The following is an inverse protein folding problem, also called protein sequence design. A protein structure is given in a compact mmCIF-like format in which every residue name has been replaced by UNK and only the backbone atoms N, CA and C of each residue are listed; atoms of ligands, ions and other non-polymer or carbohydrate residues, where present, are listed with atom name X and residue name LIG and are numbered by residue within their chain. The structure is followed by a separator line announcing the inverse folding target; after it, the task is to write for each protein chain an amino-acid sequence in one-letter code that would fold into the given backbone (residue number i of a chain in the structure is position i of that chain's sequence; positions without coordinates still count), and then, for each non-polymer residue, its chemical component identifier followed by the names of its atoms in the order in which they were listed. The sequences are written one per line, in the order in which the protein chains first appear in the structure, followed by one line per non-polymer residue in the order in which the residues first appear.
data_IF_991543810500
#
_entry.id   IF_991543810500
#
_cell.length_a   1.000
_cell.length_b   1.000
_cell.length_c   1.000
_cell.angle_alpha   90.00
_cell.angle_beta   90.00
_cell.angle_gamma   90.00
#
_symmetry.space_group_name_H-M   'P 1'
#
loop_
_entity.id
_entity.type
_entity.pdbx_description
1 polymer ?
#
# COMPACT_ATOMS: atom_id res chain seq x y z
N UNK A 1 3.96 -4.80 -10.60
CA UNK A 1 5.28 -5.24 -9.45
C UNK A 1 5.67 -3.83 -9.05
N UNK A 2 6.16 -3.74 -7.68
CA UNK A 2 6.55 -2.25 -7.01
C UNK A 2 7.83 -3.29 -6.47
N UNK A 3 8.57 -3.64 -6.77
CA UNK A 3 9.92 -4.72 -6.35
C UNK A 3 10.01 -5.63 -7.66
N UNK A 4 11.74 -5.91 -7.81
CA UNK A 4 12.27 -7.26 -8.41
C UNK A 4 13.21 -7.74 -7.73
N UNK A 5 13.14 -9.19 -8.25
CA UNK A 5 14.13 -9.94 -7.45
C UNK A 5 15.54 -9.67 -7.24
N UNK A 6 16.18 -8.59 -7.87
CA UNK A 6 17.34 -7.90 -7.78
C UNK A 6 16.99 -7.65 -6.32
N UNK A 7 15.87 -6.51 -6.42
CA UNK A 7 15.95 -5.85 -4.83
C UNK A 7 15.65 -6.62 -3.69
N UNK A 8 15.16 -8.01 -3.66
CA UNK A 8 15.35 -8.47 -2.51
C UNK A 8 16.73 -9.67 -2.63
N UNK A 9 17.35 -9.92 -3.54
CA UNK A 9 18.59 -10.30 -3.50
C UNK A 9 19.88 -9.40 -2.88
N UNK A 10 19.42 -7.91 -2.99
CA UNK A 10 20.04 -6.89 -2.59
C UNK A 10 19.74 -6.19 -1.05
N UNK A 11 18.38 -6.78 -0.74
CA UNK A 11 18.29 -6.75 0.24
C UNK A 11 18.37 -7.60 1.43
N UNK A 12 18.37 -8.77 0.96
CA UNK A 12 18.55 -10.09 1.77
C UNK A 12 19.46 -10.94 2.28
N UNK A 13 20.14 -10.72 0.87
CA UNK A 13 21.16 -11.57 0.10
C UNK A 13 20.56 -13.06 -0.62
N UNK A 14 21.45 -13.30 -1.60
CA UNK A 14 21.19 -14.49 -2.42
C UNK A 14 21.04 -15.86 -1.66
N UNK A 15 22.30 -16.08 -0.92
CA UNK A 15 21.65 -17.72 -0.09
C UNK A 15 20.66 -17.38 0.52
N UNK A 16 20.07 -16.29 1.51
CA UNK A 16 18.75 -16.10 1.77
C UNK A 16 17.02 -16.50 0.75
N UNK A 17 17.64 -15.90 -0.48
CA UNK A 17 16.74 -15.60 -1.03
C UNK A 17 16.82 -16.96 -1.69
N UNK A 18 17.70 -18.15 -2.00
CA UNK A 18 17.68 -19.53 -2.75
C UNK A 18 16.32 -20.40 -1.49
N UNK A 19 17.16 -20.44 -0.06
CA UNK A 19 16.49 -20.99 0.68
C UNK A 19 15.20 -21.06 1.22
N UNK A 20 14.94 -19.52 1.07
CA UNK A 20 13.05 -19.04 0.95
C UNK A 20 12.57 -19.84 -0.35
N UNK A 21 13.05 -19.74 -1.38
CA UNK A 21 12.18 -20.06 -2.25
C UNK A 21 12.19 -21.55 -2.92
N UNK A 22 12.77 -22.19 -2.17
CA UNK A 22 13.33 -23.57 -2.38
C UNK A 22 13.60 -24.33 -1.43
N UNK A 23 12.63 -24.38 0.09
CA UNK A 23 12.76 -24.72 1.31
C UNK A 23 12.87 -25.98 1.55
N UNK A 24 12.41 -26.96 0.00
CA UNK A 24 12.46 -28.51 -0.04
C UNK A 24 13.78 -29.23 -0.65
N UNK A 25 14.01 -28.20 -1.09
CA UNK A 25 15.73 -28.56 -1.90
C UNK A 25 17.03 -27.76 -1.02
N UNK A 26 17.56 -28.51 -0.21
CA UNK A 26 18.81 -28.02 -0.02
C UNK A 26 19.90 -27.97 -0.60
N UNK A 27 20.14 -28.25 -2.25
CA UNK A 27 20.71 -28.49 -2.70
C UNK A 27 21.17 -27.44 -3.59
N UNK A 28 19.74 -26.78 -3.59
CA UNK A 28 19.56 -25.63 -4.69
C UNK A 28 20.46 -24.78 -4.46
N UNK A 29 21.29 -24.39 -5.49
CA UNK A 29 22.32 -22.83 -5.53
C UNK A 29 21.60 -21.67 -6.31
N UNK A 30 20.79 -21.88 -7.09
CA UNK A 30 20.02 -21.04 -7.88
C UNK A 30 18.24 -20.41 -6.81
N UNK A 31 18.29 -19.05 -7.40
CA UNK A 31 16.81 -18.59 -6.38
C UNK A 31 15.44 -19.22 -7.63
N UNK A 32 14.90 -19.32 -7.00
CA UNK A 32 13.42 -19.77 -7.70
C UNK A 32 12.69 -18.68 -8.34
N UNK A 33 13.48 -18.03 -9.17
CA UNK A 33 12.63 -16.74 -9.77
C UNK A 33 11.19 -16.83 -10.12
N UNK A 34 10.50 -17.36 -10.16
CA UNK A 34 8.81 -17.69 -10.49
C UNK A 34 8.07 -18.02 -9.35
N UNK A 35 8.96 -18.33 -8.13
CA UNK A 35 8.27 -18.65 -6.49
C UNK A 35 8.31 -17.33 -6.02
N UNK A 36 9.68 -16.52 -6.46
CA UNK A 36 9.58 -14.68 -5.86
C UNK A 36 8.99 -14.18 -6.71
N UNK A 37 8.72 -14.05 -7.98
CA UNK A 37 7.96 -13.18 -8.29
C UNK A 37 6.42 -12.97 -8.45
N UNK A 38 5.79 -14.44 -8.03
CA UNK A 38 4.65 -14.84 -7.16
C UNK A 38 4.17 -14.01 -6.17
N UNK A 39 5.28 -14.23 -4.90
CA UNK A 39 5.35 -13.50 -4.32
C UNK A 39 5.58 -11.97 -3.97
N UNK A 40 6.09 -11.60 -4.80
CA UNK A 40 6.14 -10.19 -5.40
C UNK A 40 5.06 -9.30 -5.75
N UNK A 41 4.15 -10.28 -6.64
CA UNK A 41 3.23 -10.22 -7.43
C UNK A 41 1.73 -9.81 -5.94
N UNK A 42 1.66 -10.80 -5.36
CA UNK A 42 0.91 -11.06 -4.16
C UNK A 42 0.80 -9.99 -3.09
N UNK A 43 2.79 -9.28 -3.22
CA UNK A 43 2.71 -8.13 -1.81
C UNK A 43 1.98 -7.18 -2.42
N UNK A 44 2.36 -6.63 -3.90
CA UNK A 44 1.76 -5.94 -5.23
C UNK A 44 0.45 -5.42 -4.58
N UNK A 45 -0.11 -7.03 -4.51
CA UNK A 45 -1.85 -7.02 -4.02
C UNK A 45 -2.21 -5.96 -2.99
N UNK A 46 -1.91 -6.61 -2.08
CA UNK A 46 -1.22 -6.39 -0.82
C UNK A 46 -1.53 -4.92 -0.81
N UNK A 47 -0.44 -4.10 -0.70
CA UNK A 47 -0.13 -3.17 -0.79
C UNK A 47 -1.33 -1.55 -1.75
N UNK A 48 -1.71 -2.32 -2.61
CA UNK A 48 -2.62 -1.84 -3.51
C UNK A 48 -4.01 -1.45 -3.21
N UNK A 49 -4.14 -2.44 -2.32
CA UNK A 49 -5.68 -2.28 -1.63
C UNK A 49 -5.25 -1.60 -0.55
N UNK A 50 -4.66 -0.95 0.32
CA UNK A 50 -4.55 -0.03 1.27
C UNK A 50 -4.45 1.21 0.57
N UNK A 51 -3.53 1.62 -0.52
CA UNK A 51 -3.19 2.61 -0.95
C UNK A 51 -4.55 2.83 -1.89
N UNK A 52 -5.17 2.15 -2.99
CA UNK A 52 -5.77 2.51 -3.99
C UNK A 52 -7.46 3.48 -3.47
N UNK A 53 -7.44 3.82 -2.50
CA UNK A 53 -8.49 4.88 -1.79
C UNK A 53 -8.14 6.31 -2.01
N UNK A 54 -6.75 6.48 -2.26
CA UNK A 54 -6.00 7.82 -2.37
C UNK A 54 -5.16 7.85 -3.29
N UNK A 55 -4.55 6.94 -3.27
CA UNK A 55 -3.42 7.24 -5.11
C UNK A 55 -3.72 6.76 -5.98
N UNK A 56 -3.32 6.98 -7.23
CA UNK A 56 -3.58 6.08 -8.55
C UNK A 56 -2.63 4.78 -8.55
N UNK A 57 -3.38 3.60 -8.40
CA UNK A 57 -2.67 2.53 -8.88
C UNK A 57 -3.31 1.93 -9.97
N UNK A 58 -2.02 1.24 -10.85
CA UNK A 58 -0.79 0.90 -10.44
C UNK A 58 0.00 2.11 -9.99
N UNK A 59 1.28 1.87 -9.20
CA UNK A 59 1.90 3.72 -8.48
C UNK A 59 3.02 3.38 -10.37
N UNK A 60 3.17 4.42 -10.99
CA UNK A 60 4.09 3.83 -12.01
C UNK A 60 5.70 4.21 -11.40
N UNK A 61 5.93 4.74 -10.49
CA UNK A 61 7.30 4.87 -9.78
C UNK A 61 7.27 4.83 -8.80
N UNK A 62 7.17 3.60 -8.13
CA UNK A 62 6.96 3.78 -6.54
C UNK A 62 7.79 3.72 -5.72
N UNK A 63 8.29 4.56 -4.75
CA UNK A 63 8.99 5.08 -3.78
C UNK A 63 10.00 4.30 -3.29
N UNK A 64 10.74 4.77 -2.72
CA UNK A 64 11.99 3.75 -2.06
C UNK A 64 10.86 2.50 -1.11
N UNK A 65 10.44 3.58 -0.17
CA UNK A 65 9.66 2.88 0.76
C UNK A 65 8.39 1.86 0.30
N UNK A 66 7.81 2.34 -0.51
CA UNK A 66 6.89 1.33 -1.05
C UNK A 66 7.94 -0.08 -1.58
N UNK A 67 8.82 0.18 -2.45
CA UNK A 67 9.67 -0.78 -2.72
C UNK A 67 10.21 -1.72 -1.80
N UNK A 68 10.33 -1.05 -0.63
CA UNK A 68 10.65 -1.99 0.77
C UNK A 68 9.88 -2.50 1.60
N UNK A 69 8.51 -1.94 1.65
CA UNK A 69 7.47 -3.02 1.85
C UNK A 69 7.27 -4.09 1.20
N UNK A 70 7.48 -3.40 -0.08
CA UNK A 70 7.01 -4.86 -0.93
C UNK A 70 7.87 -6.23 -0.70
N UNK A 71 9.35 -5.83 -0.23
CA UNK A 71 9.84 -6.76 -0.32
C UNK A 71 9.81 -7.65 0.54
N UNK A 72 9.59 -6.92 1.81
CA UNK A 72 9.40 -7.07 3.46
C UNK A 72 8.17 -8.50 3.28
N UNK A 73 7.13 -7.64 2.75
CA UNK A 73 5.83 -8.87 2.86
C UNK A 73 6.63 -10.16 1.67
N UNK A 74 6.61 -9.71 1.10
CA UNK A 74 6.93 -11.28 -0.30
C UNK A 74 7.92 -11.87 0.50
N UNK A 75 8.94 -11.57 1.41
CA UNK A 75 10.22 -12.56 1.91
C UNK A 75 9.16 -12.93 2.98
N UNK A 76 8.34 -12.38 3.85
CA UNK A 76 7.51 -13.10 4.85
C UNK A 76 6.19 -14.15 4.31
N UNK A 77 5.51 -13.61 3.15
CA UNK A 77 5.00 -14.53 1.86
C UNK A 77 5.95 -16.14 1.78
N UNK A 78 6.98 -15.96 1.63
CA UNK A 78 8.23 -16.78 0.76
C UNK A 78 8.40 -17.73 1.93
N UNK A 79 8.40 -17.31 3.22
CA UNK A 79 9.07 -18.11 4.14
C UNK A 79 7.92 -19.00 4.99
N UNK A 80 6.06 -18.38 4.51
CA UNK A 80 5.23 -18.90 4.74
C UNK A 80 5.21 -20.28 4.31
N UNK A 81 5.54 -21.17 4.66
CA UNK A 81 5.32 -22.29 3.75
C UNK A 81 4.63 -23.47 4.25
N UNK A 82 4.10 -24.86 3.85
CA UNK A 82 3.78 -25.71 4.27
C UNK A 82 4.07 -26.75 5.27
N UNK A 83 5.50 -26.59 5.75
CA UNK A 83 6.52 -27.16 6.45
C UNK A 83 7.64 -26.00 7.28
N UNK A 84 7.67 -24.50 6.75
CA UNK A 84 8.21 -23.61 7.49
C UNK A 84 7.19 -22.55 7.85
N UNK A 85 7.94 -22.23 8.86
CA UNK A 85 7.05 -20.97 10.12
C UNK A 85 8.12 -19.70 9.52
N UNK A 86 7.36 -18.29 9.13
CA UNK A 86 8.28 -17.25 9.15
C UNK A 86 8.95 -17.02 10.19
N UNK A 87 10.03 -16.51 10.53
CA UNK A 87 10.48 -15.98 11.57
C UNK A 87 9.78 -15.46 12.53
N UNK A 88 10.32 -14.78 14.08
CA UNK A 88 9.63 -13.61 15.04
C UNK A 88 10.04 -12.62 14.30
N UNK A 89 11.11 -12.31 13.14
CA UNK A 89 11.65 -11.02 13.02
C UNK A 89 11.07 -10.75 11.88
N UNK A 90 10.73 -11.92 10.75
CA UNK A 90 10.14 -11.85 9.98
C UNK A 90 8.28 -11.35 9.70
N UNK A 91 7.76 -12.21 10.77
CA UNK A 91 5.95 -11.92 11.24
C UNK A 91 6.59 -10.12 12.01
N UNK A 92 7.62 -10.30 12.58
CA UNK A 92 7.12 -8.83 13.13
C UNK A 92 7.43 -7.21 12.13
N UNK A 93 8.28 -7.90 10.74
CA UNK A 93 8.33 -7.13 9.86
C UNK A 93 7.44 -7.02 8.73
N UNK A 94 6.62 -8.28 8.91
CA UNK A 94 5.31 -7.85 8.33
C UNK A 94 4.29 -7.05 9.04
N UNK A 95 4.07 -7.44 9.90
CA UNK A 95 2.97 -6.12 11.37
C UNK A 95 3.26 -5.09 11.10
N UNK A 96 4.90 -4.61 11.06
CA UNK A 96 4.98 -3.10 10.71
C UNK A 96 4.46 -2.59 9.60
N UNK A 97 5.12 -3.40 8.23
CA UNK A 97 4.31 -2.74 7.11
C UNK A 97 3.37 -2.59 7.25
N UNK A 98 2.20 -3.74 7.60
CA UNK A 98 0.60 -3.65 8.15
C UNK A 98 0.07 -2.22 8.46
N UNK A 99 0.96 -2.24 9.31
CA UNK A 99 0.35 -0.75 10.24
C UNK A 99 0.95 0.12 10.03
N UNK A 100 2.11 0.55 9.18
CA UNK A 100 2.32 1.50 8.47
C UNK A 100 1.38 1.81 6.77
N UNK A 101 0.87 1.02 6.29
CA UNK A 101 0.16 0.86 5.44
C UNK A 101 -2.00 1.61 5.46
N UNK A 102 -1.78 1.01 7.30
CA UNK A 102 -3.11 1.15 7.58
C UNK A 102 -2.86 3.05 8.07
N UNK A 103 -1.67 3.24 8.53
CA UNK A 103 -0.95 4.78 8.67
C UNK A 103 -1.50 5.59 7.41
N UNK A 104 -0.74 5.19 5.95
CA UNK A 104 -0.89 5.89 5.14
C UNK A 104 -2.63 5.73 4.71
N UNK A 105 -3.73 4.61 4.70
CA UNK A 105 -5.03 4.83 4.56
C UNK A 105 -5.43 5.53 5.25
N UNK A 106 -5.13 5.99 6.56
CA UNK A 106 -5.85 6.99 7.53
C UNK A 106 -5.25 8.82 7.44
N UNK A 107 -4.48 8.65 5.68
CA UNK A 107 -3.98 9.99 6.02
C UNK A 107 -2.78 10.44 7.09
N UNK A 108 -2.55 9.52 7.93
CA UNK A 108 -1.28 10.19 8.97
C UNK A 108 -0.40 9.99 8.25
N UNK A 109 0.16 9.14 7.35
CA UNK A 109 1.41 9.20 6.07
C UNK A 109 1.23 9.87 5.01
N UNK A 110 1.76 10.50 4.24
CA UNK A 110 1.86 11.10 3.04
C UNK A 110 3.09 10.19 1.89
N UNK A 111 2.36 9.50 0.90
CA UNK A 111 3.60 9.04 -0.31
C UNK A 111 3.95 10.67 -0.57
N UNK A 112 5.10 10.78 -1.15
CA UNK A 112 5.51 12.10 -2.11
C UNK A 112 4.97 11.53 -3.88
N UNK A 113 3.69 10.85 -3.59
CA UNK A 113 2.78 10.46 -4.59
C UNK A 113 2.13 11.33 -5.81
N UNK A 114 1.91 11.39 -6.95
CA UNK A 114 0.30 12.05 -7.49
C UNK A 114 -1.17 11.63 -6.48
N UNK A 115 -1.55 12.42 -6.24
CA UNK A 115 -3.02 11.82 -5.95
C UNK A 115 -3.97 11.35 -6.30
N UNK A 116 -4.88 10.18 -6.89
CA UNK A 116 -5.87 10.34 -7.38
C UNK A 116 -6.75 11.25 -7.14
N UNK A 117 -7.23 11.40 -8.83
CA UNK A 117 -8.13 12.49 -8.44
C UNK A 117 -9.54 11.62 -7.87
N UNK A 118 -10.15 12.43 -7.12
CA UNK A 118 -11.30 12.53 -6.45
C UNK A 118 -12.70 11.47 -7.35
N UNK A 119 -12.59 10.29 -6.95
CA UNK A 119 -13.51 9.41 -7.59
C UNK A 119 -15.26 9.34 -6.95
N UNK A 120 -15.46 10.83 -6.96
CA UNK A 120 -16.72 11.34 -6.44
C UNK A 120 -17.06 12.42 -7.35
N UNK A 121 -18.05 13.48 -7.16
CA UNK A 121 -18.71 14.66 -7.37
C UNK A 121 -17.99 15.39 -6.49
N UNK A 122 -16.94 16.25 -6.82
CA UNK A 122 -16.38 17.09 -6.34
C UNK A 122 -17.53 18.09 -5.32
N UNK A 123 -17.90 17.33 -4.09
CA UNK A 123 -18.90 17.69 -2.39
C UNK A 123 -17.39 18.88 -2.33
N UNK A 124 -17.95 20.03 -2.78
CA UNK A 124 -16.89 21.52 -2.12
C UNK A 124 -17.37 21.56 -0.90
N UNK A 125 -16.86 20.79 0.11
CA UNK A 125 -17.14 21.11 1.76
C UNK A 125 -16.06 23.06 1.40
N UNK A 126 -16.68 23.60 1.12
CA UNK A 126 -16.57 25.17 1.59
C UNK A 126 -17.68 25.30 2.36
N UNK A 127 -17.56 26.21 3.65
CA UNK A 127 -19.55 26.26 4.31
C UNK A 127 -19.97 27.09 3.36
N UNK A 128 -21.23 26.03 3.10
CA UNK A 128 -22.31 26.53 2.42
C UNK A 128 -22.91 27.36 3.48
N UNK A 129 -22.41 28.97 3.50
CA UNK A 129 -23.54 30.11 4.06
C UNK A 129 -24.72 30.01 3.59
N UNK A 130 -25.83 29.55 3.54
CA UNK A 130 -26.98 29.29 2.68
C UNK A 130 -27.28 31.20 3.61
N UNK A 131 -27.35 31.33 2.60
CA UNK A 131 -27.72 33.24 2.77
C UNK A 131 -29.21 32.82 2.25
N UNK A 132 -30.63 32.46 3.20
CA UNK A 132 -31.78 33.08 3.12
C UNK A 132 -32.06 34.33 2.78
N UNK A 133 -32.79 34.54 1.55
CA UNK A 133 -33.29 35.81 1.15
C UNK A 133 -34.27 36.52 2.93
N UNK A 134 -33.68 37.50 2.95
CA UNK A 134 -34.67 37.53 4.12
C UNK A 134 -36.32 38.38 3.54
N UNK A 135 -36.49 37.34 3.91
CA UNK A 135 -38.29 37.57 3.65
C UNK A 135 -39.07 38.72 4.23
N UNK A 136 -38.82 39.56 5.13
CA UNK A 136 -39.12 40.67 5.62
C UNK A 136 -38.46 41.77 6.18
N UNK A 137 -38.89 42.93 4.86
CA UNK A 137 -38.24 44.55 5.13
C UNK A 137 -40.16 44.85 5.60
N UNK A 138 -39.92 46.10 5.87
CA UNK A 138 -40.72 46.64 6.73
C UNK A 138 -41.79 47.37 6.36
N UNK A 139 -41.44 47.46 4.38
CA UNK A 139 -42.16 48.28 3.36
C UNK A 139 -43.18 47.47 2.87
N UNK A 140 -43.31 45.60 3.40
CA UNK A 140 -44.48 44.49 3.37
C UNK A 140 -46.06 45.32 4.00
N UNK A 141 -45.48 46.05 5.73
CA UNK A 141 -46.93 46.25 5.87
C UNK A 141 -47.17 47.66 6.35
N UNK A 142 -47.25 48.46 4.96
CA UNK A 142 -48.19 49.74 4.97
C UNK A 142 -48.65 49.47 3.85
N UNK A 143 -50.12 48.32 4.16
CA UNK A 143 -50.89 48.39 2.87
C UNK A 143 -52.57 47.88 3.26
N UNK A 144 -53.04 48.00 3.86
CA UNK A 144 -53.93 47.84 4.33
C UNK A 144 -54.79 48.69 4.95
#
# INVERSE_FOLDING_TARGET
MYATVADMIARFGETQMIRLSRPEDRTAETVDVDKVMTALADATGVINGYVRGRYMVPIAAPPVEIVRATCTLARYDLAQGEHTDPSEEMSRGRKDVITWLENIAKELVHLDLPAAAPAGPAVGSGPRMSDRPRIFTDETLRGM
#
